data_IF_388440368873
#
_entry.id   IF_388440368873
#
_cell.length_a   1.000
_cell.length_b   1.000
_cell.length_c   1.000
_cell.angle_alpha   90.00
_cell.angle_beta   90.00
_cell.angle_gamma   90.00
#
_symmetry.space_group_name_H-M   'P 1'
#
loop_
_entity.id
_entity.type
_entity.pdbx_description
1 polymer ?
#
# COMPACT_ATOMS: atom_id res chain seq x y z
N UNK A 1 8.57 -12.19 -3.63
CA UNK A 1 8.02 -12.94 -2.68
C UNK A 1 7.46 -14.49 -3.25
N UNK A 2 7.23 -14.72 -4.48
CA UNK A 2 7.32 -16.14 -4.73
C UNK A 2 8.66 -17.02 -4.74
N UNK A 3 9.32 -16.08 -4.97
CA UNK A 3 11.14 -16.93 -4.82
C UNK A 3 11.31 -17.12 -3.15
N UNK A 4 11.12 -16.22 -2.60
CA UNK A 4 11.27 -16.27 -1.01
C UNK A 4 10.82 -17.50 -0.15
N UNK A 5 9.22 -17.81 -0.56
CA UNK A 5 8.40 -18.75 -0.30
C UNK A 5 9.23 -20.52 -0.23
N UNK A 6 10.06 -20.23 -1.45
CA UNK A 6 10.72 -21.63 -2.12
C UNK A 6 12.01 -21.51 -1.92
N UNK A 7 12.18 -20.66 -0.96
CA UNK A 7 13.90 -21.00 -1.40
C UNK A 7 14.25 -21.87 0.47
N UNK A 8 14.99 -22.73 -0.06
CA UNK A 8 15.26 -23.83 1.20
C UNK A 8 16.46 -23.07 1.84
N UNK A 9 16.36 -23.18 3.49
CA UNK A 9 16.45 -22.41 4.67
C UNK A 9 16.18 -21.17 4.72
N UNK A 10 14.94 -20.74 4.27
CA UNK A 10 14.52 -19.49 4.45
C UNK A 10 13.04 -19.73 5.05
N UNK A 11 13.02 -19.15 6.43
CA UNK A 11 11.53 -19.53 7.14
C UNK A 11 10.59 -18.30 7.30
N UNK A 12 9.54 -18.28 5.83
CA UNK A 12 8.48 -16.91 6.02
C UNK A 12 7.39 -17.05 6.90
N UNK A 13 7.66 -16.12 8.24
CA UNK A 13 6.46 -16.11 9.09
C UNK A 13 5.60 -14.59 8.80
N UNK A 14 4.60 -15.00 7.85
CA UNK A 14 3.96 -14.09 7.01
C UNK A 14 2.46 -13.65 8.49
N UNK A 15 2.11 -12.09 8.41
CA UNK A 15 1.15 -12.09 9.30
C UNK A 15 1.28 -12.53 11.08
N UNK A 16 3.28 -12.19 11.01
CA UNK A 16 3.60 -12.08 12.06
C UNK A 16 4.74 -10.90 12.72
N UNK A 17 4.76 -10.98 14.28
CA UNK A 17 5.37 -9.55 14.71
C UNK A 17 6.55 -9.80 15.65
N UNK A 18 7.71 -9.12 15.38
CA UNK A 18 8.37 -9.21 16.50
C UNK A 18 8.13 -8.64 17.89
N UNK A 19 7.69 -9.45 19.00
CA UNK A 19 7.32 -9.29 20.08
C UNK A 19 8.20 -8.42 21.05
N UNK A 20 9.77 -9.43 21.51
CA UNK A 20 10.94 -9.35 22.08
C UNK A 20 12.01 -9.86 21.50
N UNK A 21 13.12 -8.95 21.80
CA UNK A 21 14.43 -9.05 21.66
C UNK A 21 15.35 -8.90 22.50
N UNK A 22 16.00 -10.04 23.02
CA UNK A 22 17.35 -10.28 23.89
C UNK A 22 18.65 -10.59 23.86
N UNK A 23 19.35 -10.47 24.07
CA UNK A 23 21.01 -10.74 23.90
C UNK A 23 21.69 -9.38 23.40
N UNK A 24 22.75 -10.34 22.45
CA UNK A 24 23.81 -9.61 21.51
C UNK A 24 24.16 -10.22 20.49
N UNK A 25 25.26 -9.34 20.29
CA UNK A 25 25.76 -9.67 19.00
C UNK A 25 26.20 -11.78 18.71
N UNK A 26 25.62 -12.43 17.79
CA UNK A 26 25.65 -13.42 17.51
C UNK A 26 24.89 -14.69 18.75
N UNK A 27 24.09 -13.93 19.34
CA UNK A 27 23.60 -14.27 20.38
C UNK A 27 22.20 -13.98 20.79
N UNK A 28 21.53 -13.60 19.74
CA UNK A 28 19.89 -13.24 20.18
C UNK A 28 19.06 -14.29 20.45
N UNK A 29 18.18 -14.09 21.43
CA UNK A 29 16.80 -14.90 21.29
C UNK A 29 15.89 -13.74 21.18
N UNK A 30 14.76 -14.16 20.30
CA UNK A 30 13.84 -13.09 19.52
C UNK A 30 12.65 -14.12 19.51
N UNK A 31 11.40 -13.53 20.10
CA UNK A 31 10.20 -13.79 20.41
C UNK A 31 9.28 -13.25 18.90
N UNK A 32 8.71 -14.17 18.44
CA UNK A 32 7.54 -13.82 17.41
C UNK A 32 6.53 -14.24 17.57
N UNK A 33 5.49 -13.20 17.16
CA UNK A 33 4.24 -13.82 17.71
C UNK A 33 3.61 -14.04 16.15
N UNK A 34 3.05 -14.97 16.01
CA UNK A 34 2.39 -15.42 14.78
C UNK A 34 0.74 -15.29 15.11
N UNK A 35 0.37 -14.10 14.80
CA UNK A 35 -0.67 -13.85 14.56
C UNK A 35 -2.11 -15.25 14.22
N UNK A 36 -3.02 -15.31 14.88
CA UNK A 36 -4.36 -16.42 14.26
C UNK A 36 -4.75 -15.33 13.10
N UNK A 37 -4.79 -16.49 12.27
CA UNK A 37 -5.28 -16.09 10.82
C UNK A 37 -6.57 -16.25 10.52
N UNK A 38 -7.45 -17.49 11.77
CA UNK A 38 -8.83 -17.92 11.70
C UNK A 38 -8.64 -19.02 10.45
N UNK A 39 -7.90 -19.20 9.54
CA UNK A 39 -7.63 -19.99 8.49
C UNK A 39 -6.58 -20.63 8.85
N UNK A 40 -6.26 -21.80 8.76
CA UNK A 40 -5.24 -23.17 8.58
C UNK A 40 -4.49 -22.62 6.74
N UNK A 41 -2.88 -23.48 6.98
CA UNK A 41 -2.37 -23.48 5.11
C UNK A 41 -3.11 -24.75 4.71
N UNK A 42 -4.51 -25.06 5.00
CA UNK A 42 -5.28 -25.57 3.88
C UNK A 42 -5.31 -25.13 3.08
N UNK A 43 -5.85 -23.60 2.91
CA UNK A 43 -6.49 -22.76 2.55
C UNK A 43 -6.10 -22.71 0.97
N UNK A 44 -6.59 -23.11 -0.37
CA UNK A 44 -5.93 -22.43 -1.64
C UNK A 44 -6.14 -21.09 -1.94
N UNK A 45 -6.56 -20.35 -1.20
CA UNK A 45 -7.10 -18.62 -1.69
C UNK A 45 -8.21 -18.77 -2.45
N UNK A 46 -8.77 -19.71 -3.19
CA UNK A 46 -10.22 -19.65 -4.28
C UNK A 46 -10.81 -18.20 -4.05
N UNK A 47 -11.36 -17.67 -2.66
CA UNK A 47 -12.20 -16.36 -2.69
C UNK A 47 -13.30 -16.69 -2.50
N UNK A 48 -14.29 -18.38 -2.66
CA UNK A 48 -15.49 -18.54 -1.98
C UNK A 48 -16.25 -18.04 -0.91
N UNK A 49 -15.21 -18.02 -0.06
CA UNK A 49 -15.64 -17.65 1.42
C UNK A 49 -16.02 -15.62 1.35
N UNK A 50 -15.40 -14.93 0.36
CA UNK A 50 -15.30 -13.82 0.56
C UNK A 50 -16.89 -13.09 -0.08
N UNK A 51 -17.08 -14.10 -0.95
CA UNK A 51 -18.69 -13.77 -1.78
C UNK A 51 -19.95 -13.86 -1.05
N UNK A 52 -20.02 -15.03 0.03
CA UNK A 52 -21.01 -15.35 1.30
C UNK A 52 -20.77 -14.56 2.80
N UNK A 53 -20.04 -12.96 3.12
CA UNK A 53 -19.45 -13.15 3.56
C UNK A 53 -20.56 -11.75 3.94
N UNK A 54 -21.06 -10.89 4.73
CA UNK A 54 -22.20 -9.88 5.33
C UNK A 54 -21.03 -9.00 5.77
N UNK A 55 -20.14 -9.03 6.43
CA UNK A 55 -19.06 -8.01 7.04
C UNK A 55 -18.19 -7.60 6.76
N UNK A 56 -17.94 -6.21 6.26
CA UNK A 56 -17.05 -5.08 5.81
C UNK A 56 -16.00 -4.71 6.86
N UNK A 57 -14.68 -4.42 6.51
CA UNK A 57 -14.04 -3.25 7.15
C UNK A 57 -12.89 -2.19 5.94
N UNK A 58 -12.40 -1.76 6.90
CA UNK A 58 -11.50 -1.04 5.29
C UNK A 58 -10.39 -1.80 5.05
N UNK A 59 -10.34 -1.60 3.70
CA UNK A 59 -9.19 -1.77 2.69
C UNK A 59 -8.17 -0.74 2.84
N UNK A 60 -7.24 -1.57 3.41
CA UNK A 60 -5.98 -0.80 4.30
C UNK A 60 -4.81 -0.65 2.38
N UNK A 61 -4.73 -1.83 1.96
CA UNK A 61 -4.43 -1.75 0.32
C UNK A 61 -4.61 -0.63 -0.52
N UNK A 62 -5.84 -0.60 -0.22
CA UNK A 62 -6.60 0.78 -1.52
C UNK A 62 -6.95 2.59 -0.50
N UNK A 63 -5.70 2.19 0.60
CA UNK A 63 -5.88 3.44 1.19
C UNK A 63 -7.44 4.09 1.52
N UNK A 64 -8.00 2.73 2.04
CA UNK A 64 -9.35 2.43 2.53
C UNK A 64 -10.64 3.57 1.46
N UNK A 65 -9.71 3.34 -0.02
CA UNK A 65 -11.18 4.17 -1.05
C UNK A 65 -12.66 3.17 -1.64
N UNK A 66 -12.53 1.93 -1.19
CA UNK A 66 -13.61 0.61 -1.40
C UNK A 66 -13.08 -0.23 0.41
N UNK A 67 -14.03 -0.54 0.36
CA UNK A 67 -13.96 -1.46 1.41
C UNK A 67 -14.10 -3.00 1.00
N UNK A 68 -13.46 -3.69 2.33
CA UNK A 68 -13.06 -4.88 2.11
C UNK A 68 -13.79 -6.14 2.52
N UNK A 69 -13.97 -7.24 2.62
CA UNK A 69 -14.79 -8.30 3.33
C UNK A 69 -13.92 -8.58 4.37
N UNK A 70 -14.87 -9.05 5.62
CA UNK A 70 -14.17 -9.37 6.71
C UNK A 70 -13.43 -10.32 6.88
N UNK A 71 -13.35 -11.63 5.94
CA UNK A 71 -12.51 -12.63 5.85
C UNK A 71 -11.94 -12.03 4.29
N UNK A 72 -10.68 -12.19 4.08
CA UNK A 72 -10.39 -11.30 2.63
C UNK A 72 -8.61 -12.18 2.49
N UNK A 73 -7.73 -11.80 1.67
CA UNK A 73 -6.89 -11.86 0.77
C UNK A 73 -6.14 -10.16 0.65
N UNK A 74 -5.24 -9.87 1.41
CA UNK A 74 -4.59 -8.35 0.95
C UNK A 74 -4.56 -7.89 -0.29
N UNK A 75 -4.38 -8.69 -1.34
CA UNK A 75 -4.13 -8.37 -2.90
C UNK A 75 -4.56 -9.87 -3.50
N UNK A 76 -4.72 -9.34 -5.44
CA UNK A 76 -4.91 -10.56 -5.92
C UNK A 76 -3.43 -11.53 -5.85
N UNK A 77 -2.35 -11.21 -5.73
CA UNK A 77 -1.03 -11.47 -5.97
C UNK A 77 -0.55 -11.96 -4.66
N UNK A 78 -1.19 -11.56 -3.56
CA UNK A 78 -0.83 -11.92 -2.30
C UNK A 78 0.08 -13.12 -1.79
N UNK A 79 1.41 -13.21 -0.97
CA UNK A 79 2.07 -14.54 -0.87
C UNK A 79 2.23 -14.34 0.32
N UNK A 80 2.02 -15.61 1.34
CA UNK A 80 1.06 -16.80 0.72
C UNK A 80 0.15 -16.21 -0.30
N UNK A 81 -0.62 -16.80 -0.79
CA UNK A 81 -2.08 -16.76 -1.25
C UNK A 81 -3.36 -17.55 -0.35
N UNK A 82 -3.22 -17.10 1.30
CA UNK A 82 -4.34 -17.63 2.14
C UNK A 82 -4.97 -16.63 2.40
N UNK A 83 -6.27 -17.25 2.72
CA UNK A 83 -7.42 -16.15 3.29
C UNK A 83 -6.70 -15.55 4.68
N UNK A 84 -7.24 -14.39 5.46
CA UNK A 84 -7.30 -14.31 6.62
C UNK A 84 -8.35 -13.43 7.57
N UNK A 85 -9.15 -13.89 8.64
CA UNK A 85 -10.24 -13.01 8.74
C UNK A 85 -9.68 -11.74 9.93
N UNK A 86 -10.22 -10.66 9.42
CA UNK A 86 -10.75 -9.53 10.38
C UNK A 86 -11.61 -9.82 11.57
N UNK A 87 -10.84 -9.92 12.54
CA UNK A 87 -12.27 -10.27 14.16
C UNK A 87 -12.75 -8.84 14.34
N UNK A 88 -12.00 -7.51 14.19
CA UNK A 88 -12.40 -6.54 14.58
C UNK A 88 -14.01 -6.37 13.46
N UNK A 89 -13.94 -6.93 12.39
CA UNK A 89 -14.73 -6.94 11.70
C UNK A 89 -15.99 -7.85 11.76
N UNK A 90 -15.49 -9.06 11.92
CA UNK A 90 -15.95 -10.03 11.98
C UNK A 90 -17.52 -10.35 12.98
N UNK A 91 -18.27 -10.87 12.16
CA UNK A 91 -19.76 -10.75 13.26
C UNK A 91 -20.00 -12.39 13.32
N UNK A 92 -18.98 -12.88 13.44
CA UNK A 92 -18.90 -14.44 13.73
C UNK A 92 -20.83 -15.66 12.75
N UNK A 93 -20.88 -14.91 11.76
CA UNK A 93 -21.95 -15.85 11.36
C UNK A 93 -21.69 -17.35 10.76
N UNK A 94 -20.34 -17.36 10.91
CA UNK A 94 -19.82 -18.94 10.21
C UNK A 94 -20.57 -18.97 8.40
N UNK A 95 -21.14 -18.53 7.66
CA UNK A 95 -21.47 -18.36 6.48
C UNK A 95 -20.17 -18.47 5.63
N UNK A 96 -18.94 -18.33 6.09
CA UNK A 96 -17.61 -18.29 5.36
C UNK A 96 -17.37 -19.51 5.47
N UNK A 97 -17.14 -20.62 6.65
CA UNK A 97 -17.08 -21.47 7.07
C UNK A 97 -18.00 -22.56 6.20
N UNK A 98 -18.76 -22.57 6.16
CA UNK A 98 -20.08 -23.42 5.41
C UNK A 98 -19.35 -23.96 4.00
N UNK A 99 -19.24 -22.56 3.01
CA UNK A 99 -18.70 -22.16 1.95
C UNK A 99 -17.41 -22.70 1.80
N UNK A 100 -16.45 -23.06 2.53
CA UNK A 100 -15.05 -23.65 2.60
C UNK A 100 -15.06 -25.04 2.68
N UNK A 101 -14.86 -25.56 0.78
CA UNK A 101 -15.24 -27.10 0.82
C UNK A 101 -13.85 -27.72 1.58
N UNK A 102 -12.46 -26.94 1.89
CA UNK A 102 -11.50 -27.54 2.36
C UNK A 102 -11.75 -27.65 3.97
N UNK A 103 -12.78 -27.31 3.74
CA UNK A 103 -12.72 -27.27 6.03
C UNK A 103 -11.76 -26.33 6.59
N UNK A 104 -11.09 -25.37 5.67
CA UNK A 104 -9.41 -24.23 6.11
C UNK A 104 -9.90 -23.62 7.40
N UNK A 105 -11.13 -23.07 7.64
CA UNK A 105 -11.63 -21.95 8.53
C UNK A 105 -11.33 -22.41 9.87
N UNK A 106 -10.99 -21.80 10.75
CA UNK A 106 -10.79 -22.25 12.21
C UNK A 106 -11.08 -20.91 13.22
N UNK A 107 -12.28 -20.71 13.72
CA UNK A 107 -12.24 -19.75 14.43
C UNK A 107 -11.81 -19.72 16.27
N UNK A 108 -11.47 -20.68 16.05
CA UNK A 108 -10.52 -21.49 17.53
C UNK A 108 -8.81 -21.10 17.25
N UNK A 109 -8.44 -20.72 16.44
CA UNK A 109 -7.03 -20.75 15.92
C UNK A 109 -6.62 -19.14 17.07
N UNK A 110 -5.39 -19.76 18.02
CA UNK A 110 -5.15 -18.89 18.83
C UNK A 110 -3.60 -18.52 18.25
N UNK A 111 -3.13 -17.38 18.83
CA UNK A 111 -2.24 -16.82 18.40
C UNK A 111 -0.86 -17.72 18.88
N UNK A 112 0.13 -17.39 18.16
CA UNK A 112 1.52 -18.75 18.04
C UNK A 112 2.67 -18.10 18.75
N UNK A 113 3.51 -18.73 19.32
CA UNK A 113 5.12 -17.76 20.17
C UNK A 113 5.47 -18.50 19.75
N UNK A 114 6.40 -17.95 18.52
CA UNK A 114 8.05 -18.69 17.99
C UNK A 114 8.82 -18.11 18.54
N UNK A 115 10.11 -19.20 18.89
CA UNK A 115 11.24 -18.92 20.06
C UNK A 115 12.27 -18.96 19.21
N UNK A 116 13.05 -18.00 18.81
CA UNK A 116 13.99 -18.10 17.48
C UNK A 116 15.31 -17.40 18.44
N UNK A 117 16.47 -18.30 18.01
CA UNK A 117 18.08 -17.89 18.19
C UNK A 117 18.35 -17.67 17.28
N UNK A 118 19.12 -16.21 16.54
CA UNK A 118 19.66 -15.81 15.27
C UNK A 118 20.77 -15.32 15.68
N UNK A 119 22.02 -15.26 15.11
CA UNK A 119 23.49 -14.31 14.96
C UNK A 119 23.10 -13.04 14.22
N UNK A 120 22.38 -12.51 13.64
CA UNK A 120 21.86 -11.09 13.41
C UNK A 120 20.77 -11.13 12.87
N UNK A 121 20.74 -9.57 13.06
CA UNK A 121 18.96 -9.20 12.79
C UNK A 121 19.32 -7.85 11.42
N UNK A 122 18.18 -7.76 10.85
CA UNK A 122 18.27 -6.78 9.56
C UNK A 122 16.96 -6.16 9.34
N UNK A 123 16.83 -5.03 10.07
CA UNK A 123 15.63 -4.45 9.96
C UNK A 123 15.10 -3.48 8.48
N UNK A 124 14.29 -4.03 7.75
CA UNK A 124 13.46 -3.68 6.69
C UNK A 124 12.09 -3.37 6.65
N UNK A 125 11.63 -2.60 7.45
CA UNK A 125 10.41 -2.28 8.12
C UNK A 125 9.32 -1.64 7.35
N UNK A 126 10.08 -0.63 6.12
CA UNK A 126 9.91 0.35 5.59
C UNK A 126 9.50 1.38 5.65
N UNK A 127 8.73 2.27 5.23
CA UNK A 127 7.99 3.34 5.60
C UNK A 127 6.46 3.89 5.40
N UNK A 128 6.04 4.87 5.74
CA UNK A 128 4.57 5.30 5.61
C UNK A 128 4.56 6.60 5.18
N UNK A 129 3.60 6.32 3.95
CA UNK A 129 2.98 8.06 3.28
C UNK A 129 2.86 9.00 4.50
N UNK A 130 3.52 10.41 4.29
CA UNK A 130 2.80 11.10 5.15
C UNK A 130 1.18 11.48 4.94
N UNK A 131 0.81 11.58 6.43
CA UNK A 131 -0.63 12.20 6.35
C UNK A 131 -0.60 13.67 6.65
N UNK A 132 -1.05 14.32 5.81
CA UNK A 132 -1.23 15.54 5.86
C UNK A 132 -2.54 16.00 7.49
N UNK A 133 -2.57 17.20 7.73
CA UNK A 133 -3.18 17.67 8.57
C UNK A 133 -4.72 17.63 7.90
N UNK A 134 -5.76 18.12 8.73
CA UNK A 134 -7.23 17.98 8.08
C UNK A 134 -7.31 19.69 7.73
N UNK A 135 -7.32 19.93 6.20
CA UNK A 135 -7.16 21.06 5.80
C UNK A 135 -5.75 21.69 5.17
N UNK A 136 -4.86 20.76 5.48
CA UNK A 136 -3.71 21.69 4.88
C UNK A 136 -3.58 21.25 3.17
N UNK A 137 -4.15 22.12 2.64
CA UNK A 137 -3.93 21.87 1.28
C UNK A 137 -5.41 21.76 0.71
N UNK A 138 -6.37 21.64 1.72
CA UNK A 138 -7.60 20.96 1.60
C UNK A 138 -7.62 19.68 1.80
N UNK A 139 -6.74 19.12 2.18
CA UNK A 139 -6.83 17.17 2.31
C UNK A 139 -8.00 17.16 3.32
N UNK A 140 -8.75 16.02 2.92
CA UNK A 140 -9.96 15.40 3.77
C UNK A 140 -10.65 16.99 4.13
N UNK A 141 -10.84 17.87 3.01
CA UNK A 141 -12.27 18.75 3.22
C UNK A 141 -12.42 18.31 1.81
N UNK A 142 -11.60 18.50 1.03
CA UNK A 142 -12.36 18.61 -0.29
C UNK A 142 -11.58 17.00 -1.16
N UNK A 143 -12.93 16.30 -1.77
CA UNK A 143 -12.87 15.23 -2.44
C UNK A 143 -11.73 14.33 -3.20
N UNK A 144 -11.33 15.35 -3.78
CA UNK A 144 -10.59 15.71 -4.93
C UNK A 144 -9.18 16.46 -4.74
N UNK A 145 -8.74 16.05 -3.64
CA UNK A 145 -7.42 16.49 -3.29
C UNK A 145 -6.95 15.18 -2.46
N UNK A 146 -6.36 14.03 -2.64
CA UNK A 146 -5.81 13.06 -2.63
C UNK A 146 -3.52 12.71 -2.73
N UNK A 147 -3.12 11.88 -1.62
CA UNK A 147 -2.30 11.52 -1.70
C UNK A 147 -1.69 10.76 -3.11
N UNK A 148 -0.86 10.92 -3.21
CA UNK A 148 0.21 10.08 -4.08
C UNK A 148 -0.23 8.72 -4.09
N UNK A 149 0.11 7.86 -2.84
CA UNK A 149 -0.26 6.55 -3.17
C UNK A 149 -2.25 6.05 -2.92
N UNK A 150 -2.78 7.08 -2.99
CA UNK A 150 -3.73 6.84 -3.71
C UNK A 150 -4.13 7.35 -4.78
N UNK A 151 -3.55 8.00 -5.50
CA UNK A 151 -3.19 7.80 -7.00
C UNK A 151 -2.49 6.98 -7.46
N UNK A 152 -1.90 6.25 -7.25
CA UNK A 152 -1.21 4.77 -7.29
C UNK A 152 -1.96 3.95 -7.65
N UNK A 153 -3.02 3.80 -6.46
CA UNK A 153 -4.29 2.66 -6.17
C UNK A 153 -5.12 3.16 -7.49
N UNK A 154 -5.34 4.06 -7.59
CA UNK A 154 -6.32 4.47 -8.67
C UNK A 154 -5.73 3.98 -9.86
N UNK A 155 -4.46 4.04 -10.00
CA UNK A 155 -3.86 3.96 -11.31
C UNK A 155 -3.75 2.43 -11.69
N UNK A 156 -3.56 1.72 -10.60
CA UNK A 156 -3.74 0.45 -10.36
C UNK A 156 -4.44 -0.64 -11.01
N UNK A 157 -4.11 -1.79 -12.06
CA UNK A 157 -5.36 -2.66 -12.33
C UNK A 157 -6.05 -3.16 -11.60
N UNK A 158 -5.49 -3.48 -10.61
CA UNK A 158 -6.16 -4.26 -8.73
C UNK A 158 -6.20 -3.09 -8.06
N UNK A 159 -6.67 -2.57 -8.50
CA UNK A 159 -6.53 -1.40 -7.61
C UNK A 159 -8.66 -0.93 -7.44
N UNK A 160 -8.84 -0.32 -6.85
CA UNK A 160 -10.46 -0.21 -6.47
C UNK A 160 -11.00 0.69 -7.99
N UNK A 161 -10.71 0.91 -8.44
CA UNK A 161 -10.96 1.97 -10.15
C UNK A 161 -10.14 1.34 -11.08
N UNK A 162 -9.88 -0.24 -11.03
CA UNK A 162 -9.88 -1.01 -12.29
C UNK A 162 -8.52 -0.35 -13.22
N UNK A 163 -7.59 0.49 -12.50
CA UNK A 163 -6.60 1.67 -13.46
C UNK A 163 -7.72 2.50 -14.10
N UNK A 164 -8.82 2.89 -13.67
CA UNK A 164 -9.84 4.04 -14.54
C UNK A 164 -9.35 5.42 -13.56
N UNK A 165 -8.70 6.40 -14.46
CA UNK A 165 -8.21 7.96 -14.07
C UNK A 165 -9.90 8.76 -13.29
N UNK A 166 -10.15 8.28 -12.28
CA UNK A 166 -11.44 9.08 -11.94
C UNK A 166 -11.31 10.15 -10.78
N UNK A 167 -12.15 11.27 -10.50
CA UNK A 167 -12.12 12.03 -9.39
C UNK A 167 -12.80 11.54 -8.19
N UNK A 168 -12.47 11.33 -6.88
CA UNK A 168 -13.19 10.22 -5.61
C UNK A 168 -14.81 11.39 -5.69
N UNK A 169 -14.92 12.54 -5.67
CA UNK A 169 -16.63 13.16 -5.73
C UNK A 169 -17.46 12.67 -6.45
N UNK A 170 -16.76 12.20 -7.71
CA UNK A 170 -18.13 12.17 -8.48
C UNK A 170 -17.86 11.09 -9.72
N UNK A 171 -16.81 10.30 -9.40
CA UNK A 171 -16.20 9.15 -10.59
C UNK A 171 -15.76 9.46 -11.92
N UNK A 172 -16.08 10.78 -12.24
CA UNK A 172 -15.73 11.12 -13.54
C UNK A 172 -14.22 11.53 -13.63
N UNK A 173 -13.92 11.16 -14.74
CA UNK A 173 -12.36 11.62 -15.20
C UNK A 173 -11.87 12.95 -15.25
N UNK A 174 -11.12 13.26 -14.79
CA UNK A 174 -10.27 14.75 -14.51
C UNK A 174 -9.85 14.84 -15.22
N UNK A 175 -10.09 16.73 -16.16
CA UNK A 175 -9.61 16.86 -17.64
C UNK A 175 -8.25 17.42 -16.84
N UNK A 176 -7.90 18.20 -16.12
CA UNK A 176 -7.13 19.08 -15.46
C UNK A 176 -6.54 18.45 -13.99
N UNK A 177 -4.96 18.27 -13.47
CA UNK A 177 -4.41 18.22 -12.73
C UNK A 177 -3.36 18.96 -12.05
N UNK A 178 -3.46 19.28 -11.16
CA UNK A 178 -2.44 19.64 -10.36
C UNK A 178 -1.54 18.43 -9.31
N UNK A 179 -0.84 18.26 -9.48
CA UNK A 179 0.74 17.91 -8.82
C UNK A 179 0.96 18.64 -8.05
N UNK A 180 1.59 18.77 -6.55
CA UNK A 180 1.70 19.70 -5.35
C UNK A 180 3.29 18.43 -5.27
N UNK A 181 4.50 19.30 -5.25
CA UNK A 181 5.64 18.50 -4.45
C UNK A 181 6.13 18.99 -3.20
N UNK A 182 6.56 18.29 -2.69
CA UNK A 182 6.97 18.57 -1.34
C UNK A 182 6.14 18.64 0.36
N UNK A 183 4.38 18.36 -0.25
CA UNK A 183 3.91 18.18 1.02
C UNK A 183 4.91 17.54 1.90
N UNK A 184 4.41 17.89 3.09
CA UNK A 184 5.46 17.15 3.83
C UNK A 184 6.93 16.64 4.52
N UNK A 185 7.48 17.39 3.66
CA UNK A 185 8.60 17.23 2.98
C UNK A 185 9.58 18.85 2.76
N UNK A 186 10.93 18.93 3.42
CA UNK A 186 11.55 20.00 2.92
C UNK A 186 10.74 21.52 3.85
N UNK A 187 10.13 21.41 4.48
CA UNK A 187 9.13 21.96 5.50
C UNK A 187 9.98 22.26 6.59
N UNK A 188 10.19 23.15 7.37
CA UNK A 188 10.83 23.64 8.92
C UNK A 188 9.78 23.91 9.88
N UNK A 189 8.60 23.53 9.37
CA UNK A 189 7.40 23.47 10.66
C UNK A 189 6.61 22.13 10.69
N UNK A 190 7.10 20.93 9.60
CA UNK A 190 7.33 20.06 9.70
C UNK A 190 7.94 18.99 9.77
N UNK A 191 8.69 18.23 8.00
CA UNK A 191 9.71 17.41 8.16
C UNK A 191 11.23 17.92 7.79
N UNK A 192 11.92 18.23 8.21
CA UNK A 192 13.43 19.63 7.36
C UNK A 192 13.83 18.86 6.18
N UNK A 193 13.62 17.22 6.08
CA UNK A 193 14.45 16.50 5.64
C UNK A 193 14.05 16.34 3.57
N UNK A 194 14.37 15.88 2.95
CA UNK A 194 13.84 15.69 1.46
C UNK A 194 13.44 13.74 1.47
N UNK A 195 12.47 13.55 1.34
CA UNK A 195 11.91 12.15 1.21
C UNK A 195 12.24 11.48 -0.18
N UNK A 196 13.89 11.33 0.52
CA UNK A 196 14.82 11.28 -1.35
C UNK A 196 14.31 11.27 -2.47
N UNK A 197 13.78 12.28 -2.74
CA UNK A 197 13.83 13.07 -4.02
C UNK A 197 12.25 11.93 -5.04
N UNK A 198 11.90 10.48 -3.93
CA UNK A 198 11.14 9.48 -4.52
C UNK A 198 10.05 10.32 -5.16
N UNK A 199 9.31 11.21 -4.15
CA UNK A 199 8.27 11.81 -4.43
C UNK A 199 8.24 12.48 -6.08
N UNK A 200 9.27 12.73 -5.95
CA UNK A 200 9.83 14.12 -7.47
C UNK A 200 9.42 12.71 -8.34
N UNK A 201 10.16 11.36 -8.72
CA UNK A 201 10.23 10.35 -9.52
C UNK A 201 8.49 9.69 -9.57
N UNK A 202 8.06 9.92 -8.86
CA UNK A 202 6.39 8.95 -8.48
C UNK A 202 5.51 9.99 -9.33
N UNK A 203 6.14 11.57 -9.02
CA UNK A 203 5.39 12.54 -9.98
C UNK A 203 5.61 12.42 -11.04
N UNK A 204 6.73 12.27 -11.39
CA UNK A 204 7.29 12.20 -13.25
C UNK A 204 6.52 11.23 -13.64
N UNK A 205 6.73 9.74 -12.75
CA UNK A 205 6.14 8.70 -13.33
C UNK A 205 4.09 8.72 -13.95
N UNK A 206 3.44 9.01 -12.98
CA UNK A 206 2.56 9.02 -12.64
C UNK A 206 2.14 10.11 -14.06
N UNK A 207 2.47 11.19 -14.12
CA UNK A 207 1.88 12.21 -14.62
C UNK A 207 2.24 11.62 -16.12
N UNK A 208 3.54 11.44 -16.56
CA UNK A 208 3.42 10.21 -17.94
C UNK A 208 2.84 9.48 -18.53
N UNK A 209 2.18 8.50 -16.96
CA UNK A 209 1.05 7.32 -16.86
C UNK A 209 0.01 7.71 -17.44
N UNK A 210 -0.39 9.02 -16.44
CA UNK A 210 -1.91 9.39 -17.56
C UNK A 210 -1.77 10.46 -18.70
N UNK A 211 -0.80 10.59 -19.02
CA UNK A 211 -0.35 11.39 -20.50
C UNK A 211 -0.44 10.17 -21.39
N UNK A 212 -0.26 9.04 -21.40
CA UNK A 212 -0.20 8.06 -21.92
C UNK A 212 -1.29 7.62 -22.40
N UNK A 213 -2.08 7.46 -21.13
CA UNK A 213 -3.37 6.44 -21.46
C UNK A 213 -4.45 7.66 -21.81
N UNK A 214 -4.16 9.12 -21.23
CA UNK A 214 -5.41 10.34 -21.00
C UNK A 214 -4.49 11.22 -22.23
N UNK A 215 -4.24 11.60 -23.29
CA UNK A 215 -3.58 12.85 -23.97
C UNK A 215 -3.91 14.20 -24.00
N UNK A 216 -4.85 13.71 -23.48
CA UNK A 216 -5.93 15.45 -23.48
C UNK A 216 -6.13 15.97 -22.05
N UNK A 217 -5.32 15.06 -21.32
CA UNK A 217 -5.52 15.65 -19.44
C UNK A 217 -4.63 17.02 -19.89
N UNK A 218 -4.78 18.00 -18.83
CA UNK A 218 -3.67 18.70 -18.64
C UNK A 218 -3.15 18.31 -17.32
N UNK A 219 -1.86 18.73 -17.23
CA UNK A 219 -1.11 18.08 -15.95
C UNK A 219 -0.05 19.21 -16.29
N UNK A 220 -0.16 20.01 -14.54
CA UNK A 220 0.54 20.70 -13.74
C UNK A 220 1.28 20.27 -12.44
N UNK A 221 2.89 20.25 -12.53
CA UNK A 221 3.52 19.85 -10.97
C UNK A 221 3.99 21.23 -10.87
N UNK A 222 3.64 21.17 -9.79
CA UNK A 222 4.14 22.93 -8.83
C UNK A 222 5.29 22.15 -8.39
N UNK A 223 6.24 22.49 -8.18
CA UNK A 223 7.56 21.82 -7.44
C UNK A 223 8.62 23.07 -6.74
N UNK A 224 9.50 23.05 -6.02
CA UNK A 224 10.94 23.40 -5.82
C UNK A 224 11.68 23.07 -6.61
N UNK A 225 12.09 21.98 -6.62
CA UNK A 225 13.76 21.10 -7.75
C UNK A 225 13.02 20.20 -7.58
N UNK A 226 13.23 19.53 -9.00
CA UNK A 226 13.27 18.30 -9.30
C UNK A 226 14.38 17.62 -9.57
N UNK A 227 14.19 16.23 -8.11
CA UNK A 227 15.32 16.11 -8.22
C UNK A 227 15.17 14.13 -8.02
N UNK A 228 15.56 14.30 -9.36
CA UNK A 228 16.08 12.92 -10.73
C UNK A 228 17.42 13.03 -10.85
N UNK A 229 17.95 12.25 -9.64
CA UNK A 229 19.23 12.29 -9.45
C UNK A 229 19.98 10.46 -9.74
N UNK A 230 18.67 9.72 -9.87
CA UNK A 230 19.12 7.91 -10.17
C UNK A 230 19.37 8.06 -11.87
N UNK A 231 20.48 6.74 -12.32
CA UNK A 231 20.51 6.18 -13.46
C UNK A 231 18.90 6.78 -14.19
N UNK A 232 19.34 7.15 -15.07
CA UNK A 232 18.23 7.76 -16.58
C UNK A 232 16.91 8.40 -15.91
N UNK A 233 17.18 8.88 -14.93
CA UNK A 233 15.70 9.81 -14.10
C UNK A 233 16.29 11.30 -14.71
N UNK A 234 17.35 11.76 -15.02
CA UNK A 234 16.85 13.02 -15.62
C UNK A 234 16.46 13.06 -17.34
N UNK A 235 16.76 11.52 -18.15
CA UNK A 235 16.38 11.49 -18.95
C UNK A 235 14.57 11.38 -19.07
N UNK A 236 14.13 10.51 -17.94
CA UNK A 236 12.90 9.98 -17.79
C UNK A 236 12.30 11.97 -17.44
N UNK A 237 12.71 12.56 -16.71
CA UNK A 237 12.38 13.61 -16.45
C UNK A 237 12.51 14.48 -17.84
N UNK A 238 13.14 14.85 -18.35
CA UNK A 238 13.55 15.46 -19.56
C UNK A 238 11.76 14.79 -20.75
N UNK A 239 11.95 13.45 -20.93
CA UNK A 239 10.76 12.35 -21.75
C UNK A 239 9.81 13.24 -21.39
N UNK A 240 8.96 13.11 -19.75
CA UNK A 240 8.13 13.49 -19.58
C UNK A 240 7.74 14.92 -20.00
N UNK A 241 8.51 15.84 -20.09
CA UNK A 241 8.53 17.25 -20.31
C UNK A 241 7.86 17.30 -22.12
N UNK A 242 8.61 16.59 -22.79
CA UNK A 242 8.34 16.27 -24.12
C UNK A 242 6.81 16.16 -24.16
N UNK A 243 6.11 15.46 -23.37
CA UNK A 243 5.11 14.80 -23.53
C UNK A 243 3.89 16.26 -23.02
N UNK A 244 4.02 16.80 -23.06
CA UNK A 244 3.66 18.35 -22.75
C UNK A 244 2.52 18.53 -20.97
N UNK A 245 3.70 17.83 -20.43
CA UNK A 245 3.52 18.39 -19.05
C UNK A 245 4.33 19.36 -18.16
N UNK A 246 3.58 20.12 -17.92
CA UNK A 246 4.04 21.80 -17.16
C UNK A 246 4.36 21.58 -16.13
N UNK A 247 5.42 21.73 -15.65
CA UNK A 247 6.79 21.99 -14.64
C UNK A 247 6.84 23.38 -14.21
N UNK A 248 6.41 23.67 -13.08
CA UNK A 248 5.59 25.48 -12.41
C UNK A 248 7.06 25.51 -11.49
N UNK A 249 7.75 26.12 -11.64
CA UNK A 249 8.93 26.42 -9.83
C UNK A 249 8.71 26.89 -9.24
N UNK A 250 7.51 26.70 -8.10
CA UNK A 250 7.20 27.37 -7.34
C UNK A 250 6.92 26.78 -5.99
N UNK A 251 7.19 27.40 -4.79
CA UNK A 251 6.38 26.58 -3.47
C UNK A 251 5.31 26.81 -3.19
N UNK A 252 4.27 26.07 -2.91
CA UNK A 252 2.84 26.39 -2.81
C UNK A 252 2.62 24.98 -1.36
N UNK A 253 3.63 24.48 -0.71
CA UNK A 253 3.34 23.50 0.25
C UNK A 253 4.09 24.18 1.62
#
# INVERSE_FOLDING_TARGET
MLQTTRTPGLNLYTYSEIEYVEGFIGNFKVKVRKKARYVTNDCNGCGACFEVCPAFGNNEFNEGMDPRKAIYVSFAQAVPSLAQIDMDRCIKCELCKDACELEAIDFNQEDEIIELEVGSIIVATGWDEYTPEIGYLGYNIYPNVITELKLERILAPNGPTIGHLVRPSDGKRPKRILFIQCVGSRDLNKNTYCSAGVCCMIAIKNTKLIKQHYPDTEIDVAYMDIRAAGKDYEEYFTASRKEGIRYIRTNIS
#
